data_IF_586312084543
#
_entry.id   IF_586312084543
#
_cell.length_a   1.000
_cell.length_b   1.000
_cell.length_c   1.000
_cell.angle_alpha   90.00
_cell.angle_beta   90.00
_cell.angle_gamma   90.00
#
_symmetry.space_group_name_H-M   'P 1'
#
loop_
_entity.id
_entity.type
_entity.pdbx_description
1 polymer ?
2 non-polymer ?
3 non-polymer ?
4 non-polymer ?
5 non-polymer ?
6 non-polymer ?
7 water ?
#
# COMPACT_ATOMS: atom_id res chain seq x y z
N UNK A 11 25.65 0.82 -10.71
CA UNK A 11 26.80 -0.09 -10.33
C UNK A 11 26.27 -1.17 -9.35
N UNK A 12 26.19 -2.47 -9.77
CA UNK A 12 25.83 -3.56 -8.91
C UNK A 12 26.85 -3.66 -7.75
N UNK A 13 26.42 -4.35 -6.67
CA UNK A 13 27.18 -4.59 -5.42
C UNK A 13 28.26 -5.68 -5.67
N UNK A 14 29.33 -5.81 -4.89
CA UNK A 14 29.98 -7.06 -4.64
C UNK A 14 29.04 -8.13 -4.00
N UNK A 15 29.40 -9.38 -4.13
CA UNK A 15 28.64 -10.48 -3.46
C UNK A 15 29.23 -10.80 -2.09
N UNK A 16 28.39 -10.93 -1.07
CA UNK A 16 28.94 -11.28 0.25
C UNK A 16 29.69 -12.64 0.27
N UNK A 17 30.51 -12.91 1.33
CA UNK A 17 31.28 -14.14 1.50
C UNK A 17 30.35 -15.30 1.85
N UNK A 18 29.26 -15.07 2.50
CA UNK A 18 28.33 -16.17 2.81
C UNK A 18 27.25 -16.54 1.75
N UNK A 19 27.21 -15.97 0.56
CA UNK A 19 26.24 -16.20 -0.54
C UNK A 19 26.87 -16.99 -1.73
N UNK A 20 26.32 -18.19 -2.05
CA UNK A 20 26.75 -19.03 -3.11
C UNK A 20 25.90 -18.74 -4.42
N UNK A 21 26.63 -18.92 -5.55
CA UNK A 21 26.23 -18.29 -6.78
C UNK A 21 24.95 -18.86 -7.36
N UNK A 22 24.55 -20.11 -7.04
CA UNK A 22 23.39 -20.78 -7.71
C UNK A 22 22.09 -20.06 -7.26
N UNK A 23 22.02 -19.32 -6.19
CA UNK A 23 20.81 -18.48 -5.87
C UNK A 23 20.88 -17.11 -6.57
N UNK A 24 21.97 -16.62 -7.14
CA UNK A 24 22.02 -15.28 -7.81
C UNK A 24 20.95 -15.12 -8.95
N UNK A 25 20.17 -14.02 -8.86
CA UNK A 25 19.37 -13.31 -9.82
C UNK A 25 19.59 -11.77 -9.64
N UNK A 26 20.05 -11.04 -10.67
CA UNK A 26 20.35 -9.62 -10.41
C UNK A 26 19.12 -8.73 -10.53
N UNK A 27 18.01 -9.16 -9.95
CA UNK A 27 16.80 -8.35 -9.87
C UNK A 27 16.92 -6.95 -9.26
N UNK A 28 16.42 -5.89 -9.95
CA UNK A 28 16.31 -4.59 -9.37
C UNK A 28 14.92 -4.19 -8.85
N UNK A 29 14.91 -3.79 -7.55
CA UNK A 29 13.64 -3.54 -6.88
C UNK A 29 12.88 -2.37 -7.58
N UNK A 30 13.52 -1.21 -7.95
CA UNK A 30 12.89 -0.02 -8.43
C UNK A 30 12.72 -0.04 -9.94
N UNK A 31 13.51 -0.89 -10.64
CA UNK A 31 13.38 -1.19 -12.07
C UNK A 31 13.19 -2.75 -12.23
N UNK A 32 11.93 -3.24 -12.00
CA UNK A 32 11.63 -4.68 -12.02
C UNK A 32 11.66 -5.30 -13.39
N UNK A 33 12.14 -6.56 -13.54
CA UNK A 33 12.57 -7.02 -14.86
C UNK A 33 11.41 -7.22 -15.86
N UNK A 34 10.14 -7.57 -15.55
CA UNK A 34 9.11 -7.65 -16.61
C UNK A 34 8.03 -6.53 -16.55
N UNK A 35 8.52 -5.26 -16.38
CA UNK A 35 7.75 -4.03 -15.99
C UNK A 35 6.50 -3.83 -16.90
N UNK A 36 6.57 -4.17 -18.18
CA UNK A 36 5.48 -3.98 -19.14
C UNK A 36 4.21 -4.80 -18.94
N UNK A 37 4.18 -5.75 -18.01
CA UNK A 37 3.04 -6.55 -17.63
C UNK A 37 2.14 -5.87 -16.59
N UNK A 38 2.53 -4.72 -15.97
CA UNK A 38 1.96 -4.24 -14.71
C UNK A 38 2.92 -4.30 -13.55
N UNK A 39 3.03 -3.31 -12.69
CA UNK A 39 4.02 -3.24 -11.62
C UNK A 39 3.67 -4.22 -10.38
N UNK A 40 2.64 -5.13 -10.53
CA UNK A 40 2.65 -6.29 -9.61
C UNK A 40 3.04 -7.51 -10.53
N UNK A 41 2.46 -7.64 -11.70
CA UNK A 41 2.78 -8.82 -12.50
C UNK A 41 4.27 -8.87 -12.91
N UNK A 42 4.96 -7.74 -12.96
CA UNK A 42 6.39 -7.54 -13.35
C UNK A 42 7.44 -8.23 -12.41
N UNK A 43 6.98 -8.74 -11.28
CA UNK A 43 7.68 -9.61 -10.35
C UNK A 43 7.54 -11.13 -10.59
N UNK A 44 6.47 -11.47 -11.37
CA UNK A 44 6.11 -12.84 -11.63
C UNK A 44 7.18 -13.69 -12.22
N UNK A 45 8.14 -13.12 -12.92
CA UNK A 45 9.26 -13.87 -13.48
C UNK A 45 10.09 -14.53 -12.37
N UNK A 46 10.09 -13.97 -11.15
CA UNK A 46 10.81 -14.56 -10.02
C UNK A 46 10.27 -15.92 -9.57
N UNK A 47 9.17 -16.29 -10.15
CA UNK A 47 8.43 -17.53 -9.78
C UNK A 47 8.51 -18.55 -10.88
N UNK A 48 9.49 -18.43 -11.83
CA UNK A 48 9.81 -19.46 -12.79
C UNK A 48 10.41 -20.73 -12.18
N UNK A 49 10.19 -21.89 -12.82
CA UNK A 49 10.62 -23.15 -12.20
C UNK A 49 12.05 -23.20 -11.75
N UNK A 50 13.03 -22.67 -12.49
CA UNK A 50 14.42 -22.87 -12.08
C UNK A 50 14.77 -22.04 -10.85
N UNK A 51 13.93 -21.04 -10.60
CA UNK A 51 14.16 -19.94 -9.57
C UNK A 51 13.76 -20.47 -8.16
N UNK A 52 14.72 -20.64 -7.23
CA UNK A 52 14.40 -21.15 -5.93
C UNK A 52 13.31 -20.27 -5.13
N UNK A 53 12.86 -20.87 -4.04
CA UNK A 53 12.09 -20.17 -3.03
C UNK A 53 12.70 -18.91 -2.41
N UNK A 54 14.02 -18.92 -2.23
CA UNK A 54 14.92 -17.83 -1.82
C UNK A 54 15.85 -17.54 -2.97
N UNK A 55 16.01 -16.23 -3.31
CA UNK A 55 17.06 -15.70 -4.13
C UNK A 55 17.90 -14.60 -3.54
N UNK A 56 19.06 -14.24 -4.05
CA UNK A 56 19.76 -13.01 -3.66
C UNK A 56 20.03 -12.19 -4.94
N UNK A 57 20.05 -10.85 -4.81
CA UNK A 57 20.42 -9.95 -5.89
C UNK A 57 21.56 -9.13 -5.46
N UNK A 58 22.30 -8.62 -6.43
CA UNK A 58 23.38 -7.57 -6.37
C UNK A 58 22.86 -6.15 -6.57
N UNK A 59 21.63 -6.00 -7.01
CA UNK A 59 21.01 -4.69 -7.11
C UNK A 59 20.73 -4.04 -5.74
N UNK A 60 20.53 -2.69 -5.75
CA UNK A 60 19.93 -2.03 -4.58
C UNK A 60 20.74 -2.19 -3.28
N UNK A 61 22.02 -2.40 -3.43
CA UNK A 61 22.96 -2.69 -2.34
C UNK A 61 23.11 -4.11 -1.96
N UNK A 62 22.34 -4.97 -2.65
CA UNK A 62 22.41 -6.45 -2.49
C UNK A 62 21.57 -6.87 -1.25
N UNK A 63 20.73 -7.93 -1.36
CA UNK A 63 19.59 -8.27 -0.47
C UNK A 63 19.07 -9.65 -0.86
N UNK A 64 18.58 -10.41 0.10
CA UNK A 64 17.68 -11.56 -0.28
C UNK A 64 16.28 -11.06 -0.78
N UNK A 65 15.63 -11.90 -1.61
CA UNK A 65 14.25 -11.82 -2.00
C UNK A 65 13.78 -13.24 -1.75
N UNK A 66 12.61 -13.32 -1.06
CA UNK A 66 11.75 -14.50 -0.93
C UNK A 66 10.75 -14.46 -2.07
N UNK A 67 10.72 -15.48 -2.92
CA UNK A 67 9.99 -15.55 -4.20
C UNK A 67 8.56 -16.12 -4.04
N UNK A 68 8.29 -16.81 -2.91
CA UNK A 68 7.02 -17.55 -2.69
C UNK A 68 6.24 -17.19 -1.42
N UNK A 69 4.88 -17.36 -1.38
CA UNK A 69 4.00 -16.97 -0.28
C UNK A 69 4.33 -17.70 1.05
N UNK A 70 4.73 -19.00 0.96
CA UNK A 70 5.08 -19.74 2.17
C UNK A 70 6.28 -19.17 2.75
N UNK A 71 7.43 -19.07 2.04
CA UNK A 71 8.70 -18.49 2.43
C UNK A 71 8.55 -17.07 2.92
N UNK A 72 7.77 -16.28 2.22
CA UNK A 72 7.38 -14.90 2.73
C UNK A 72 6.75 -15.05 4.15
N UNK A 73 5.67 -15.84 4.32
CA UNK A 73 4.98 -15.82 5.54
C UNK A 73 5.78 -16.38 6.72
N UNK A 74 6.61 -17.39 6.45
CA UNK A 74 7.59 -18.01 7.33
C UNK A 74 8.69 -16.93 7.71
N UNK A 75 8.90 -15.81 6.92
CA UNK A 75 9.73 -14.66 7.42
C UNK A 75 8.90 -13.59 8.10
N UNK A 76 7.56 -13.68 8.07
CA UNK A 76 6.74 -12.82 8.97
C UNK A 76 6.41 -13.46 10.33
N UNK A 77 6.57 -14.76 10.44
CA UNK A 77 6.28 -15.67 11.58
C UNK A 77 7.42 -15.89 12.52
N UNK A 78 8.64 -15.93 12.00
CA UNK A 78 9.93 -15.66 12.76
C UNK A 78 10.26 -14.17 12.86
N UNK A 79 9.28 -13.36 13.18
CA UNK A 79 9.53 -11.92 13.48
C UNK A 79 10.61 -11.68 14.54
N UNK A 80 10.84 -12.65 15.47
CA UNK A 80 11.87 -12.60 16.55
C UNK A 80 13.22 -12.70 15.95
N UNK A 81 13.36 -13.16 14.69
CA UNK A 81 14.62 -13.13 13.91
C UNK A 81 14.68 -12.14 12.73
N UNK A 82 13.51 -11.84 12.11
CA UNK A 82 13.27 -10.96 10.91
C UNK A 82 12.62 -9.65 11.37
N UNK A 83 13.30 -8.51 11.48
CA UNK A 83 12.64 -7.38 12.12
C UNK A 83 12.16 -6.29 11.12
N UNK A 84 11.05 -5.64 11.40
CA UNK A 84 10.67 -4.37 10.73
C UNK A 84 11.24 -3.02 11.19
N UNK A 85 12.23 -3.10 12.14
CA UNK A 85 12.98 -1.92 12.54
C UNK A 85 13.76 -1.34 11.33
N UNK A 86 14.03 -2.09 10.26
CA UNK A 86 14.51 -1.59 9.00
C UNK A 86 13.76 -2.35 7.85
N UNK A 87 12.60 -1.93 7.29
CA UNK A 87 11.93 -2.59 6.15
C UNK A 87 12.37 -2.09 4.79
N UNK A 88 12.96 -0.91 4.68
CA UNK A 88 13.35 -0.32 3.41
C UNK A 88 14.65 -0.95 2.89
N UNK A 89 14.67 -1.66 1.77
CA UNK A 89 15.92 -2.31 1.28
C UNK A 89 16.97 -1.22 0.93
N UNK A 90 16.68 0.08 0.53
CA UNK A 90 17.74 1.11 0.53
C UNK A 90 18.04 1.54 1.96
N UNK A 91 19.20 1.08 2.41
CA UNK A 91 19.53 1.31 3.87
C UNK A 91 19.45 2.76 4.29
N UNK A 92 19.90 3.73 3.51
CA UNK A 92 19.77 5.23 3.73
C UNK A 92 18.34 5.68 3.97
N UNK A 93 17.31 4.90 3.52
CA UNK A 93 15.91 5.08 3.87
C UNK A 93 15.41 4.11 4.99
N UNK A 94 16.01 2.93 5.15
CA UNK A 94 15.77 1.97 6.23
C UNK A 94 16.26 2.36 7.61
N UNK A 95 17.33 3.15 7.60
CA UNK A 95 17.92 3.69 8.81
C UNK A 95 17.12 4.90 9.35
N UNK A 96 16.50 5.67 8.44
CA UNK A 96 15.77 6.83 8.77
C UNK A 96 14.38 6.52 9.31
N UNK A 97 13.87 5.38 8.93
CA UNK A 97 12.55 4.87 9.32
C UNK A 97 12.36 4.53 10.75
N UNK A 98 11.12 4.64 11.34
CA UNK A 98 10.80 4.47 12.74
C UNK A 98 9.30 4.54 13.14
N UNK A 99 8.46 4.21 12.17
CA UNK A 99 7.00 4.31 12.21
C UNK A 99 6.32 3.44 13.29
N UNK A 100 5.14 3.77 13.75
CA UNK A 100 4.46 3.01 14.80
C UNK A 100 3.06 2.58 14.28
N UNK A 101 2.50 1.36 14.66
CA UNK A 101 3.06 0.32 15.46
C UNK A 101 4.36 -0.38 14.94
N UNK A 102 4.53 -0.39 13.62
CA UNK A 102 5.31 -1.40 12.87
C UNK A 102 6.79 -1.57 13.33
N UNK A 103 7.60 -0.49 13.52
CA UNK A 103 9.00 -0.56 13.95
C UNK A 103 9.26 -0.85 15.42
N UNK A 104 8.13 -0.93 16.23
CA UNK A 104 8.17 -1.38 17.63
C UNK A 104 7.97 -2.87 17.78
N UNK A 105 8.78 -3.46 18.69
CA UNK A 105 8.77 -4.90 18.93
C UNK A 105 7.65 -5.45 19.76
N UNK A 106 6.82 -6.38 19.21
CA UNK A 106 5.79 -7.11 19.93
C UNK A 106 6.48 -8.21 20.71
N UNK A 107 5.78 -8.76 21.74
CA UNK A 107 4.34 -8.48 22.05
C UNK A 107 4.12 -7.15 22.80
N UNK A 108 5.25 -6.57 23.30
CA UNK A 108 5.18 -5.30 24.05
C UNK A 108 4.84 -4.06 23.19
N UNK A 109 4.54 -4.25 21.86
CA UNK A 109 3.89 -3.22 21.03
C UNK A 109 2.46 -2.96 21.45
N UNK A 110 1.85 -3.96 22.19
CA UNK A 110 0.41 -4.17 22.16
C UNK A 110 -0.48 -2.87 22.34
N UNK A 111 -0.02 -1.94 23.20
CA UNK A 111 -0.87 -0.82 23.56
C UNK A 111 -0.89 0.24 22.47
N UNK A 112 0.18 0.30 21.65
CA UNK A 112 0.31 1.24 20.51
C UNK A 112 -0.68 0.78 19.47
N UNK A 113 -0.71 -0.51 19.15
CA UNK A 113 -1.66 -1.01 18.16
C UNK A 113 -3.08 -0.95 18.71
N UNK A 114 -3.45 -1.24 19.94
CA UNK A 114 -4.84 -1.11 20.53
C UNK A 114 -5.26 0.37 20.26
N UNK A 115 -4.40 1.30 20.62
CA UNK A 115 -4.67 2.77 20.29
C UNK A 115 -4.96 2.93 18.76
N UNK A 116 -4.05 2.49 17.84
CA UNK A 116 -4.28 2.49 16.39
C UNK A 116 -5.68 2.00 16.03
N UNK A 117 -6.05 0.80 16.55
CA UNK A 117 -7.33 0.13 16.31
C UNK A 117 -8.49 0.95 16.91
N UNK A 118 -8.25 1.97 17.76
CA UNK A 118 -9.35 2.95 18.07
C UNK A 118 -9.06 4.36 17.44
N UNK A 119 -7.97 4.63 16.84
CA UNK A 119 -7.71 5.80 15.96
C UNK A 119 -8.30 5.54 14.57
N UNK A 120 -8.29 4.29 14.13
CA UNK A 120 -9.00 3.85 12.95
C UNK A 120 -9.42 2.38 12.99
N UNK A 121 -10.73 2.16 12.83
CA UNK A 121 -11.42 0.87 13.02
C UNK A 121 -12.78 0.87 12.22
N UNK A 122 -13.47 -0.33 12.05
CA UNK A 122 -14.84 -0.51 11.46
C UNK A 122 -15.85 0.66 11.87
N UNK A 123 -16.05 1.07 13.16
CA UNK A 123 -16.84 2.26 13.47
C UNK A 123 -16.52 3.60 12.72
N UNK A 124 -15.26 3.94 12.55
CA UNK A 124 -14.89 5.18 11.80
C UNK A 124 -15.41 5.14 10.35
N UNK A 125 -15.35 3.90 9.79
CA UNK A 125 -16.02 3.76 8.50
C UNK A 125 -17.55 4.12 8.51
N UNK A 126 -18.21 3.82 9.62
CA UNK A 126 -19.57 4.25 9.86
C UNK A 126 -19.81 5.74 10.13
N UNK A 127 -18.75 6.48 10.56
CA UNK A 127 -18.74 7.94 10.74
C UNK A 127 -18.55 8.75 9.49
N UNK A 128 -17.88 8.15 8.55
CA UNK A 128 -17.59 8.77 7.25
C UNK A 128 -18.39 8.10 6.11
N UNK A 129 -19.02 6.91 6.24
CA UNK A 129 -19.68 6.24 5.15
C UNK A 129 -20.63 7.09 4.30
N UNK A 130 -21.53 7.84 4.97
CA UNK A 130 -22.40 8.69 4.14
C UNK A 130 -21.55 9.76 3.46
N UNK A 131 -20.56 10.37 4.10
CA UNK A 131 -19.54 11.32 3.47
C UNK A 131 -18.75 10.73 2.34
N UNK A 132 -18.43 9.45 2.43
CA UNK A 132 -17.82 8.58 1.35
C UNK A 132 -18.78 8.57 0.16
N UNK A 133 -19.88 7.93 0.43
CA UNK A 133 -21.08 7.90 -0.44
C UNK A 133 -21.40 9.20 -1.26
N UNK A 134 -21.84 10.21 -0.54
CA UNK A 134 -22.20 11.48 -1.19
C UNK A 134 -20.99 12.05 -1.93
N UNK A 135 -19.71 11.87 -1.58
CA UNK A 135 -18.59 12.45 -2.22
C UNK A 135 -18.26 11.61 -3.49
N UNK A 136 -18.22 10.24 -3.46
CA UNK A 136 -18.18 9.41 -4.66
C UNK A 136 -19.40 9.80 -5.54
N UNK A 137 -20.68 9.74 -5.15
CA UNK A 137 -21.80 10.32 -5.86
C UNK A 137 -21.52 11.71 -6.45
N UNK A 138 -21.01 12.71 -5.69
CA UNK A 138 -20.92 14.10 -6.21
C UNK A 138 -19.75 14.23 -7.17
N UNK A 139 -18.60 13.56 -6.86
CA UNK A 139 -17.61 13.56 -7.94
C UNK A 139 -18.16 12.88 -9.19
N UNK A 140 -18.58 11.63 -9.08
CA UNK A 140 -18.97 10.80 -10.23
C UNK A 140 -20.26 11.31 -10.95
N UNK A 141 -21.04 12.22 -10.30
CA UNK A 141 -22.05 13.03 -10.95
C UNK A 141 -21.36 14.19 -11.70
N UNK A 142 -20.40 14.89 -11.04
CA UNK A 142 -19.64 15.92 -11.76
C UNK A 142 -18.99 15.31 -13.05
N UNK A 143 -18.45 14.04 -13.06
CA UNK A 143 -17.73 13.49 -14.24
C UNK A 143 -18.66 12.80 -15.27
N UNK A 144 -19.83 12.39 -14.81
CA UNK A 144 -20.71 11.39 -15.47
C UNK A 144 -20.77 11.54 -16.97
N UNK A 145 -21.21 12.73 -17.53
CA UNK A 145 -21.45 12.90 -18.95
C UNK A 145 -20.21 13.39 -19.70
N UNK A 146 -19.03 13.54 -18.99
CA UNK A 146 -17.85 14.30 -19.46
C UNK A 146 -16.88 13.53 -20.35
N UNK A 147 -17.01 12.24 -20.37
CA UNK A 147 -16.29 11.40 -21.37
C UNK A 147 -14.80 11.19 -21.22
N UNK A 148 -14.22 11.73 -20.19
CA UNK A 148 -12.81 11.75 -19.93
C UNK A 148 -12.49 12.38 -18.62
N UNK A 149 -11.34 12.04 -18.00
CA UNK A 149 -10.74 12.64 -16.88
C UNK A 149 -9.30 12.07 -16.79
N UNK A 150 -8.42 12.70 -16.04
CA UNK A 150 -7.24 12.04 -15.58
C UNK A 150 -7.42 11.54 -14.14
N UNK A 151 -7.89 10.30 -13.96
CA UNK A 151 -8.43 9.75 -12.72
C UNK A 151 -7.46 9.88 -11.51
N UNK A 152 -6.16 9.81 -11.70
CA UNK A 152 -5.18 10.02 -10.55
C UNK A 152 -5.40 11.34 -9.88
N UNK A 153 -5.95 12.32 -10.55
CA UNK A 153 -6.09 13.72 -10.08
C UNK A 153 -7.56 14.18 -10.06
N UNK A 154 -8.43 13.66 -10.98
CA UNK A 154 -9.86 14.03 -10.95
C UNK A 154 -10.79 13.14 -10.01
N UNK A 155 -10.18 12.12 -9.38
CA UNK A 155 -10.95 11.25 -8.43
C UNK A 155 -10.09 10.65 -7.28
N UNK A 156 -9.12 9.77 -7.68
CA UNK A 156 -8.28 8.98 -6.76
C UNK A 156 -7.52 9.84 -5.76
N UNK A 157 -6.87 10.88 -6.15
CA UNK A 157 -6.28 11.71 -5.04
C UNK A 157 -7.32 12.51 -4.24
N UNK A 158 -8.26 13.29 -4.84
CA UNK A 158 -9.11 14.12 -4.02
C UNK A 158 -10.31 13.37 -3.35
N UNK A 159 -10.62 12.11 -3.61
CA UNK A 159 -11.71 11.41 -2.91
C UNK A 159 -11.33 10.92 -1.52
N UNK A 160 -10.33 10.04 -1.39
CA UNK A 160 -10.01 9.48 -0.09
C UNK A 160 -9.26 10.58 0.74
N UNK A 161 -8.35 11.37 0.11
CA UNK A 161 -7.64 12.44 0.89
C UNK A 161 -8.60 13.46 1.60
N UNK A 162 -9.66 13.88 0.89
CA UNK A 162 -10.79 14.66 1.49
C UNK A 162 -11.68 13.82 2.50
N UNK A 163 -11.35 12.61 2.87
CA UNK A 163 -11.90 11.78 3.97
C UNK A 163 -10.85 11.64 5.06
N UNK A 164 -9.65 11.12 4.72
CA UNK A 164 -8.55 11.13 5.69
C UNK A 164 -8.21 12.48 6.37
N UNK A 165 -8.23 13.65 5.68
CA UNK A 165 -8.03 15.03 6.19
C UNK A 165 -9.08 15.51 7.15
N UNK A 166 -10.32 15.25 6.72
CA UNK A 166 -11.47 15.47 7.54
C UNK A 166 -11.51 14.46 8.77
N UNK A 167 -10.94 13.23 8.65
CA UNK A 167 -10.90 12.28 9.79
C UNK A 167 -9.87 12.79 10.85
N UNK A 168 -8.70 13.12 10.34
CA UNK A 168 -7.64 13.71 11.15
C UNK A 168 -7.91 15.10 11.55
N UNK A 169 -8.87 15.84 11.00
CA UNK A 169 -8.96 17.26 11.32
C UNK A 169 -7.91 18.19 10.78
N UNK A 170 -7.58 18.09 9.45
CA UNK A 170 -6.65 19.00 8.83
C UNK A 170 -7.34 19.68 7.67
N UNK A 171 -7.07 20.97 7.35
CA UNK A 171 -7.70 21.57 6.21
C UNK A 171 -7.16 21.01 4.83
N UNK A 172 -7.97 21.10 3.70
CA UNK A 172 -7.70 20.75 2.33
C UNK A 172 -6.50 21.41 1.73
N UNK A 173 -6.18 22.56 2.15
CA UNK A 173 -5.05 23.36 1.67
C UNK A 173 -3.67 22.82 1.96
N UNK A 174 -3.55 21.88 2.92
CA UNK A 174 -2.25 21.17 3.02
C UNK A 174 -2.15 19.92 2.10
N UNK A 175 -3.18 19.57 1.36
CA UNK A 175 -3.08 18.31 0.55
C UNK A 175 -1.93 18.16 -0.41
N UNK A 176 -1.54 19.17 -1.23
CA UNK A 176 -0.48 18.95 -2.19
C UNK A 176 0.86 19.03 -1.51
N UNK A 177 0.90 19.57 -0.27
CA UNK A 177 2.10 19.67 0.47
C UNK A 177 2.35 18.32 1.19
N UNK A 178 1.28 17.65 1.65
CA UNK A 178 1.37 16.30 2.28
C UNK A 178 1.39 15.20 1.18
N UNK A 179 0.61 15.26 0.07
CA UNK A 179 0.81 14.47 -1.05
C UNK A 179 2.11 14.69 -1.74
N UNK A 180 2.83 15.74 -1.48
CA UNK A 180 4.17 15.84 -2.00
C UNK A 180 5.13 14.97 -1.17
N UNK A 181 5.09 15.13 0.14
CA UNK A 181 5.94 14.52 1.15
C UNK A 181 5.76 12.98 1.21
N UNK A 182 4.50 12.46 1.14
CA UNK A 182 4.20 11.08 1.19
C UNK A 182 4.87 10.30 0.06
N UNK A 183 4.54 10.64 -1.14
CA UNK A 183 5.29 10.22 -2.28
C UNK A 183 6.80 10.38 -2.20
N UNK A 184 7.42 11.48 -1.73
CA UNK A 184 8.88 11.55 -1.49
C UNK A 184 9.36 10.48 -0.49
N UNK A 185 8.54 10.22 0.59
CA UNK A 185 8.90 9.03 1.38
C UNK A 185 8.74 7.67 0.68
N UNK A 186 7.56 7.35 0.16
CA UNK A 186 7.23 6.08 -0.51
C UNK A 186 7.99 5.71 -1.79
N UNK A 187 8.27 6.65 -2.70
CA UNK A 187 9.13 6.42 -3.89
C UNK A 187 10.20 7.43 -4.17
N UNK A 188 11.34 7.01 -4.71
CA UNK A 188 12.50 7.81 -4.85
C UNK A 188 12.35 8.66 -6.08
N UNK A 189 11.93 9.90 -5.94
CA UNK A 189 11.89 10.86 -7.05
C UNK A 189 13.29 11.49 -7.34
N UNK A 190 13.95 11.97 -6.28
CA UNK A 190 15.32 12.47 -6.14
C UNK A 190 15.41 13.73 -5.26
N UNK A 191 14.33 14.43 -5.11
CA UNK A 191 14.40 15.71 -4.41
C UNK A 191 14.79 15.58 -2.92
N UNK A 192 14.00 14.79 -2.14
CA UNK A 192 14.13 14.61 -0.66
C UNK A 192 14.43 13.20 -0.40
N UNK A 193 15.44 12.96 0.39
CA UNK A 193 15.50 11.71 1.17
C UNK A 193 14.37 11.47 2.17
N UNK A 194 14.22 10.23 2.60
CA UNK A 194 13.21 9.80 3.60
C UNK A 194 13.41 10.54 4.94
N UNK A 195 14.66 10.71 5.31
CA UNK A 195 15.00 11.54 6.44
C UNK A 195 14.59 12.94 6.27
N UNK A 196 14.81 13.48 5.08
CA UNK A 196 14.38 14.85 4.75
C UNK A 196 12.79 15.11 4.72
N UNK A 197 12.16 14.20 3.99
CA UNK A 197 10.75 14.31 3.84
C UNK A 197 9.99 14.04 5.20
N UNK A 198 10.58 13.15 5.95
CA UNK A 198 10.06 12.80 7.31
C UNK A 198 10.29 14.02 8.23
N UNK A 199 11.49 14.49 8.36
CA UNK A 199 11.74 15.65 9.28
C UNK A 199 10.85 16.86 8.84
N UNK A 200 10.64 17.12 7.49
CA UNK A 200 9.76 18.16 6.98
C UNK A 200 8.30 17.86 7.41
N UNK A 201 7.86 16.56 7.33
CA UNK A 201 6.49 16.20 7.82
C UNK A 201 6.30 16.51 9.28
N UNK A 202 7.33 16.18 10.01
CA UNK A 202 7.20 16.27 11.43
C UNK A 202 7.29 17.77 11.89
N UNK A 203 8.10 18.60 11.21
CA UNK A 203 8.08 20.02 11.51
C UNK A 203 6.69 20.70 11.36
N UNK A 204 5.92 20.16 10.34
CA UNK A 204 4.58 20.52 10.05
C UNK A 204 3.59 19.89 11.02
N UNK A 205 3.75 18.64 11.44
CA UNK A 205 2.68 18.00 12.23
C UNK A 205 2.90 18.24 13.72
N UNK A 206 4.07 18.47 14.26
CA UNK A 206 4.17 18.60 15.79
C UNK A 206 3.54 19.93 16.37
N UNK A 207 3.48 21.17 15.71
CA UNK A 207 2.58 22.22 16.13
C UNK A 207 1.14 21.79 16.06
N UNK A 208 0.77 20.80 15.27
CA UNK A 208 -0.61 20.20 15.26
C UNK A 208 -0.84 19.19 16.28
N UNK A 209 0.15 18.28 16.52
CA UNK A 209 0.03 17.41 17.71
C UNK A 209 0.03 18.14 19.09
N UNK A 210 0.96 19.09 19.25
CA UNK A 210 0.91 20.06 20.42
C UNK A 210 -0.47 20.74 20.56
N UNK A 211 -1.10 21.20 19.45
CA UNK A 211 -2.50 21.80 19.41
C UNK A 211 -3.52 20.79 19.90
N UNK A 212 -3.34 19.57 19.53
CA UNK A 212 -4.16 18.39 20.03
C UNK A 212 -3.80 18.15 21.55
N UNK A 213 -2.65 18.50 22.20
CA UNK A 213 -2.46 18.51 23.64
C UNK A 213 -3.06 19.72 24.41
N UNK A 214 -2.92 20.88 23.82
CA UNK A 214 -3.49 22.12 24.27
C UNK A 214 -5.01 22.05 24.19
N UNK A 215 -5.60 21.56 23.10
CA UNK A 215 -7.01 21.43 23.05
C UNK A 215 -7.28 20.07 22.25
N UNK A 216 -7.52 18.93 22.87
CA UNK A 216 -8.04 17.76 22.20
C UNK A 216 -9.39 18.09 21.51
N UNK A 217 -9.86 17.30 20.51
CA UNK A 217 -11.06 17.46 19.61
C UNK A 217 -11.54 16.10 18.98
N UNK A 218 -12.71 16.25 18.33
CA UNK A 218 -13.31 15.17 17.66
C UNK A 218 -12.61 14.68 16.32
N UNK A 219 -11.26 14.75 16.28
CA UNK A 219 -10.44 14.17 15.19
C UNK A 219 -9.59 12.95 15.74
N UNK A 220 -8.94 12.25 14.79
CA UNK A 220 -8.07 11.08 15.17
C UNK A 220 -6.71 11.48 15.85
N UNK A 221 -6.08 12.61 15.43
CA UNK A 221 -4.76 13.03 16.03
C UNK A 221 -4.98 13.31 17.46
N UNK A 222 -6.17 13.70 17.91
CA UNK A 222 -6.46 13.99 19.32
C UNK A 222 -6.67 12.71 20.14
N UNK A 223 -6.96 11.52 19.50
CA UNK A 223 -6.78 10.13 20.01
C UNK A 223 -5.31 9.77 19.97
N UNK A 224 -4.49 10.03 18.91
CA UNK A 224 -3.05 9.68 18.85
C UNK A 224 -2.20 10.27 19.98
N UNK A 225 -2.38 11.55 20.21
CA UNK A 225 -1.65 12.36 21.17
C UNK A 225 -2.06 12.11 22.63
N UNK A 226 -3.21 11.51 22.92
CA UNK A 226 -3.63 11.35 24.33
C UNK A 226 -3.81 9.89 24.82
N UNK A 227 -3.39 8.92 23.95
CA UNK A 227 -3.35 7.48 24.28
C UNK A 227 -2.41 7.15 25.42
N UNK A 228 -2.86 6.35 26.41
CA UNK A 228 -1.93 5.99 27.46
C UNK A 228 -1.39 4.59 27.33
N UNK A 229 -0.07 4.39 27.46
CA UNK A 229 0.66 3.21 26.89
C UNK A 229 1.78 2.83 27.90
N UNK A 230 2.02 1.60 28.29
CA UNK A 230 3.17 1.17 29.21
C UNK A 230 3.13 1.96 30.51
N UNK A 231 1.98 2.32 31.11
CA UNK A 231 2.03 3.07 32.37
C UNK A 231 2.34 4.56 32.20
N UNK A 232 2.02 5.26 31.08
CA UNK A 232 2.47 6.64 30.78
C UNK A 232 1.63 7.30 29.59
N UNK A 233 1.89 8.57 29.33
CA UNK A 233 1.37 9.16 28.09
C UNK A 233 2.13 8.70 26.84
N UNK A 234 1.51 8.54 25.72
CA UNK A 234 2.09 8.67 24.41
C UNK A 234 2.80 10.03 24.11
N UNK A 235 4.12 10.04 23.95
CA UNK A 235 4.93 11.21 23.74
C UNK A 235 4.60 11.81 22.38
N UNK A 236 5.01 13.04 22.06
CA UNK A 236 5.07 13.58 20.66
C UNK A 236 6.03 12.77 19.75
N UNK A 237 7.21 12.42 20.27
CA UNK A 237 8.13 11.52 19.64
C UNK A 237 7.49 10.30 19.04
N UNK A 238 6.49 9.78 19.74
CA UNK A 238 5.77 8.58 19.28
C UNK A 238 4.41 8.92 18.53
N UNK A 239 3.75 10.03 18.88
CA UNK A 239 2.55 10.50 18.12
C UNK A 239 2.85 10.87 16.71
N UNK A 240 4.02 11.49 16.45
CA UNK A 240 4.50 11.82 15.12
C UNK A 240 4.84 10.56 14.28
N UNK A 241 5.44 9.57 14.88
CA UNK A 241 5.79 8.31 14.22
C UNK A 241 4.60 7.35 13.90
N UNK A 242 3.62 7.33 14.80
CA UNK A 242 2.35 6.69 14.47
C UNK A 242 1.57 7.55 13.40
N UNK A 243 1.56 8.89 13.46
CA UNK A 243 0.96 9.57 12.35
C UNK A 243 1.62 9.33 10.97
N UNK A 244 2.99 9.18 10.98
CA UNK A 244 3.64 8.90 9.62
C UNK A 244 3.12 7.70 8.85
N UNK A 245 2.83 6.62 9.52
CA UNK A 245 2.18 5.41 8.99
C UNK A 245 0.81 5.74 8.30
N UNK A 246 -0.16 6.13 9.16
CA UNK A 246 -1.49 6.66 8.69
C UNK A 246 -1.49 7.59 7.52
N UNK A 247 -0.45 8.48 7.55
CA UNK A 247 -0.21 9.46 6.48
C UNK A 247 0.27 8.80 5.22
N UNK A 248 1.15 7.78 5.30
CA UNK A 248 1.39 6.95 4.10
C UNK A 248 0.12 6.18 3.66
N UNK A 249 -0.64 5.71 4.67
CA UNK A 249 -1.89 4.99 4.52
C UNK A 249 -2.95 5.69 3.61
N UNK A 250 -3.38 6.89 4.13
CA UNK A 250 -4.54 7.51 3.44
C UNK A 250 -4.22 8.43 2.29
N UNK A 251 -2.98 8.72 1.93
CA UNK A 251 -2.70 9.56 0.79
C UNK A 251 -1.83 8.83 -0.20
N UNK A 252 -1.11 7.73 0.09
CA UNK A 252 -0.53 6.91 -0.93
C UNK A 252 -1.16 5.48 -1.07
N UNK A 253 -1.21 4.55 -0.06
CA UNK A 253 -1.67 3.16 -0.37
C UNK A 253 -3.09 3.24 -0.98
N UNK A 254 -4.01 3.97 -0.39
CA UNK A 254 -5.39 3.94 -0.90
C UNK A 254 -5.53 4.76 -2.23
N UNK A 255 -4.76 5.80 -2.47
CA UNK A 255 -4.75 6.54 -3.74
C UNK A 255 -4.11 5.79 -4.93
N UNK A 256 -2.97 5.20 -4.67
CA UNK A 256 -2.36 4.37 -5.75
C UNK A 256 -3.25 3.09 -6.00
N UNK A 257 -3.81 2.46 -4.97
CA UNK A 257 -4.69 1.29 -5.14
C UNK A 257 -5.89 1.53 -5.97
N UNK A 258 -6.51 2.67 -5.69
CA UNK A 258 -7.62 3.23 -6.53
C UNK A 258 -7.19 3.31 -7.98
N UNK A 259 -6.03 3.92 -8.20
CA UNK A 259 -5.42 4.10 -9.57
C UNK A 259 -5.23 2.75 -10.25
N UNK A 260 -4.63 1.72 -9.59
CA UNK A 260 -4.43 0.42 -10.17
C UNK A 260 -5.71 -0.31 -10.46
N UNK A 261 -6.70 -0.40 -9.53
CA UNK A 261 -8.03 -0.85 -9.76
C UNK A 261 -8.66 -0.28 -11.05
N UNK A 262 -8.59 1.01 -11.34
CA UNK A 262 -9.11 1.39 -12.64
C UNK A 262 -8.11 1.15 -13.86
N UNK A 263 -6.83 0.92 -13.61
CA UNK A 263 -5.82 0.58 -14.67
C UNK A 263 -6.05 -0.86 -15.19
N UNK A 264 -6.81 -1.67 -14.43
CA UNK A 264 -7.46 -2.90 -14.81
C UNK A 264 -8.86 -2.68 -15.41
N UNK A 265 -9.85 -2.11 -14.68
CA UNK A 265 -11.24 -2.01 -15.27
C UNK A 265 -11.30 -1.22 -16.56
N UNK A 266 -10.41 -0.22 -16.76
CA UNK A 266 -10.10 0.40 -18.06
C UNK A 266 -10.02 -0.65 -19.18
N UNK A 267 -9.17 -1.64 -19.11
CA UNK A 267 -9.01 -2.45 -20.19
C UNK A 267 -10.00 -3.62 -20.23
N UNK A 268 -10.98 -3.69 -19.29
CA UNK A 268 -11.76 -4.91 -18.93
C UNK A 268 -13.26 -4.85 -19.09
N UNK A 269 -13.78 -5.00 -20.29
CA UNK A 269 -15.21 -4.96 -20.45
C UNK A 269 -16.13 -5.99 -19.77
N UNK A 270 -15.65 -7.30 -19.75
CA UNK A 270 -16.33 -8.40 -19.02
C UNK A 270 -16.24 -8.14 -17.46
N UNK A 271 -15.04 -7.81 -16.91
CA UNK A 271 -14.94 -7.61 -15.43
C UNK A 271 -15.81 -6.47 -15.01
N UNK A 272 -15.90 -5.43 -15.91
CA UNK A 272 -17.02 -4.47 -15.62
C UNK A 272 -18.41 -5.09 -15.72
N UNK A 273 -18.84 -5.72 -16.77
CA UNK A 273 -20.12 -6.34 -16.89
C UNK A 273 -20.35 -7.27 -15.68
N UNK A 274 -19.38 -8.12 -15.19
CA UNK A 274 -19.62 -9.09 -14.14
C UNK A 274 -20.23 -8.39 -12.91
N UNK A 275 -19.78 -7.18 -12.57
CA UNK A 275 -20.28 -6.32 -11.52
C UNK A 275 -21.53 -5.51 -11.77
N UNK A 276 -21.91 -5.42 -13.00
CA UNK A 276 -23.22 -4.82 -13.41
C UNK A 276 -24.35 -5.91 -13.29
N UNK A 277 -24.16 -7.05 -13.94
CA UNK A 277 -25.13 -8.19 -13.74
C UNK A 277 -25.34 -8.70 -12.30
N UNK A 278 -24.28 -8.53 -11.49
CA UNK A 278 -24.27 -9.05 -10.17
C UNK A 278 -23.52 -8.10 -9.19
N UNK A 279 -24.14 -7.01 -8.69
CA UNK A 279 -23.63 -6.07 -7.64
C UNK A 279 -23.06 -6.79 -6.41
N UNK A 280 -23.55 -7.92 -6.04
CA UNK A 280 -22.96 -8.78 -4.96
C UNK A 280 -21.60 -9.45 -5.19
N UNK A 281 -20.96 -9.17 -6.26
CA UNK A 281 -19.54 -9.52 -6.53
C UNK A 281 -18.64 -8.35 -6.20
N UNK A 282 -19.28 -7.19 -6.01
CA UNK A 282 -18.45 -5.99 -5.69
C UNK A 282 -17.62 -6.12 -4.40
N UNK A 283 -18.13 -6.56 -3.23
CA UNK A 283 -17.16 -6.90 -2.13
C UNK A 283 -16.08 -8.02 -2.46
N UNK A 284 -16.46 -9.07 -3.17
CA UNK A 284 -15.48 -10.10 -3.58
C UNK A 284 -14.49 -9.61 -4.65
N UNK A 285 -14.86 -8.69 -5.56
CA UNK A 285 -13.94 -8.12 -6.57
C UNK A 285 -12.97 -7.23 -5.91
N UNK A 286 -13.29 -6.49 -4.82
CA UNK A 286 -12.22 -5.73 -4.11
C UNK A 286 -11.19 -6.67 -3.53
N UNK A 287 -11.63 -7.72 -2.88
CA UNK A 287 -10.75 -8.70 -2.24
C UNK A 287 -9.83 -9.34 -3.32
N UNK A 288 -10.33 -9.65 -4.54
CA UNK A 288 -9.47 -10.12 -5.62
C UNK A 288 -8.55 -9.03 -6.24
N UNK A 289 -9.05 -7.80 -6.27
CA UNK A 289 -8.24 -6.63 -6.62
C UNK A 289 -7.05 -6.49 -5.63
N UNK A 290 -7.29 -6.68 -4.32
CA UNK A 290 -6.31 -6.71 -3.21
C UNK A 290 -5.43 -7.97 -3.33
N UNK A 291 -5.88 -9.05 -3.92
CA UNK A 291 -4.96 -10.20 -4.34
C UNK A 291 -4.07 -9.80 -5.55
N UNK A 292 -4.64 -9.33 -6.61
CA UNK A 292 -4.05 -9.05 -7.86
C UNK A 292 -3.15 -7.82 -7.75
N UNK A 293 -3.67 -6.64 -7.52
CA UNK A 293 -2.97 -5.34 -7.62
C UNK A 293 -2.39 -4.89 -6.30
N UNK A 294 -1.90 -5.83 -5.54
CA UNK A 294 -1.12 -5.74 -4.28
C UNK A 294 0.21 -5.02 -4.42
N UNK A 295 0.11 -3.72 -4.69
CA UNK A 295 1.09 -2.65 -4.92
C UNK A 295 2.34 -2.47 -4.01
N UNK A 296 2.72 -3.39 -3.13
CA UNK A 296 3.69 -3.17 -2.02
C UNK A 296 4.88 -4.04 -2.23
N UNK A 297 6.09 -3.60 -1.85
CA UNK A 297 7.32 -4.37 -1.90
C UNK A 297 8.02 -4.20 -0.57
N UNK A 298 7.50 -4.87 0.47
CA UNK A 298 8.01 -4.79 1.86
C UNK A 298 9.24 -5.67 2.09
N UNK A 299 9.84 -5.56 3.26
CA UNK A 299 11.05 -6.28 3.62
C UNK A 299 11.21 -6.33 5.15
N UNK A 300 12.34 -6.91 5.66
CA UNK A 300 12.68 -7.00 7.05
C UNK A 300 14.22 -7.25 7.15
N UNK A 301 14.80 -6.88 8.31
CA UNK A 301 16.25 -7.12 8.67
C UNK A 301 16.54 -8.36 9.57
N UNK A 302 17.61 -9.11 9.41
CA UNK A 302 17.92 -10.25 10.27
C UNK A 302 18.56 -9.69 11.56
N UNK A 303 18.11 -10.09 12.76
CA UNK A 303 18.54 -9.60 14.07
C UNK A 303 19.60 -10.47 14.76
N UNK A 304 19.81 -11.67 14.24
CA UNK A 304 20.84 -12.69 14.70
C UNK A 304 21.27 -13.44 13.46
N UNK A 305 22.40 -14.15 13.63
CA UNK A 305 22.75 -15.16 12.65
C UNK A 305 21.85 -16.41 12.75
N UNK A 306 21.35 -16.80 11.58
CA UNK A 306 20.09 -17.61 11.54
C UNK A 306 20.11 -18.65 10.39
N UNK A 307 19.40 -19.82 10.48
CA UNK A 307 19.44 -20.88 9.44
C UNK A 307 18.23 -20.82 8.50
N UNK A 308 18.32 -20.62 7.20
CA UNK A 308 17.15 -20.56 6.39
C UNK A 308 17.38 -21.25 5.04
N UNK A 309 16.52 -22.20 4.56
CA UNK A 309 16.37 -22.68 3.13
C UNK A 309 17.68 -23.41 2.68
N UNK A 310 18.47 -23.89 3.67
CA UNK A 310 19.66 -24.60 3.53
C UNK A 310 20.93 -23.87 3.67
N UNK A 311 20.88 -22.63 4.10
CA UNK A 311 21.97 -21.69 4.13
C UNK A 311 21.93 -20.99 5.47
N UNK A 312 23.10 -20.53 5.94
CA UNK A 312 23.10 -19.65 7.12
C UNK A 312 23.08 -18.14 6.62
N UNK A 313 22.22 -17.34 7.17
CA UNK A 313 22.00 -15.90 6.98
C UNK A 313 22.74 -15.18 8.18
N UNK A 314 23.17 -13.92 7.99
CA UNK A 314 23.92 -13.23 9.00
C UNK A 314 23.14 -12.02 9.50
N UNK A 315 23.42 -11.56 10.75
CA UNK A 315 22.84 -10.36 11.31
C UNK A 315 23.14 -9.20 10.36
N UNK A 316 22.20 -8.25 10.17
CA UNK A 316 22.29 -7.05 9.36
C UNK A 316 21.94 -7.33 7.88
N UNK A 317 21.67 -8.60 7.44
CA UNK A 317 21.04 -9.03 6.23
C UNK A 317 19.62 -8.49 6.15
N UNK A 318 19.18 -8.21 4.94
CA UNK A 318 17.86 -7.66 4.62
C UNK A 318 17.23 -8.50 3.40
N UNK A 319 16.02 -8.87 3.62
CA UNK A 319 15.13 -9.63 2.79
C UNK A 319 13.85 -8.96 2.34
N UNK A 320 13.61 -8.92 1.05
CA UNK A 320 12.38 -8.46 0.45
C UNK A 320 11.41 -9.60 0.39
N UNK A 321 10.17 -9.34 0.72
CA UNK A 321 9.18 -10.38 0.92
C UNK A 321 7.92 -9.98 0.13
N UNK A 322 7.93 -9.80 -1.24
CA UNK A 322 6.98 -8.92 -2.00
C UNK A 322 5.55 -9.43 -1.83
N UNK A 323 4.59 -8.53 -1.56
CA UNK A 323 3.17 -8.95 -1.33
C UNK A 323 2.59 -9.79 -2.52
N UNK A 324 2.84 -9.27 -3.79
CA UNK A 324 2.41 -9.82 -5.11
C UNK A 324 3.05 -11.20 -5.38
N UNK A 325 4.05 -11.70 -4.57
CA UNK A 325 4.60 -13.08 -4.60
C UNK A 325 4.06 -14.05 -3.51
N UNK A 326 3.28 -13.47 -2.59
CA UNK A 326 2.12 -14.31 -2.20
C UNK A 326 0.97 -14.31 -3.25
N UNK A 327 0.61 -13.08 -3.76
CA UNK A 327 -0.67 -12.76 -4.39
C UNK A 327 -0.81 -13.65 -5.65
N UNK A 328 0.25 -13.77 -6.44
CA UNK A 328 0.27 -14.41 -7.73
C UNK A 328 0.72 -15.85 -7.74
N UNK A 329 1.14 -16.42 -6.62
CA UNK A 329 1.88 -17.63 -6.51
C UNK A 329 0.88 -18.84 -6.74
N UNK A 330 1.33 -19.69 -7.65
CA UNK A 330 0.51 -20.85 -7.90
C UNK A 330 0.33 -21.82 -6.69
N UNK A 331 1.27 -21.90 -5.75
CA UNK A 331 1.17 -22.70 -4.53
C UNK A 331 0.17 -22.13 -3.43
N UNK A 332 -0.16 -20.85 -3.51
CA UNK A 332 -1.13 -20.21 -2.61
C UNK A 332 -2.62 -20.25 -3.23
N UNK A 333 -2.74 -19.52 -4.35
CA UNK A 333 -3.95 -18.94 -4.95
C UNK A 333 -4.31 -19.67 -6.22
N UNK A 334 -5.53 -20.20 -6.21
CA UNK A 334 -6.15 -20.76 -7.38
C UNK A 334 -6.41 -19.60 -8.36
N UNK A 335 -6.39 -19.92 -9.66
CA UNK A 335 -6.48 -19.00 -10.81
C UNK A 335 -5.80 -17.64 -10.60
N UNK A 336 -4.45 -17.58 -10.53
CA UNK A 336 -3.72 -16.36 -10.01
C UNK A 336 -3.33 -15.29 -11.03
N UNK A 337 -3.15 -15.73 -12.31
CA UNK A 337 -2.98 -14.72 -13.40
C UNK A 337 -4.31 -14.31 -14.04
N UNK A 338 -5.10 -15.28 -14.53
CA UNK A 338 -6.56 -15.01 -14.76
C UNK A 338 -7.25 -14.34 -13.58
N UNK A 339 -8.26 -13.52 -13.85
CA UNK A 339 -8.98 -12.77 -12.85
C UNK A 339 -10.41 -13.29 -12.91
N UNK A 340 -10.98 -13.70 -11.77
CA UNK A 340 -12.41 -13.72 -11.45
C UNK A 340 -12.84 -13.50 -9.99
N UNK A 341 -14.05 -12.85 -9.86
CA UNK A 341 -14.48 -12.32 -8.64
C UNK A 341 -15.35 -13.20 -7.67
N UNK A 342 -15.40 -14.48 -8.00
CA UNK A 342 -16.16 -15.44 -7.23
C UNK A 342 -15.49 -15.99 -5.98
N UNK A 343 -14.59 -15.17 -5.37
CA UNK A 343 -13.87 -15.62 -4.19
C UNK A 343 -14.83 -15.89 -2.99
N UNK A 344 -14.83 -17.13 -2.46
CA UNK A 344 -15.07 -17.55 -1.04
C UNK A 344 -13.86 -17.32 -0.12
N UNK A 345 -12.65 -17.51 -0.68
CA UNK A 345 -11.39 -17.49 0.08
C UNK A 345 -10.28 -17.10 -0.82
N UNK A 346 -9.21 -16.66 -0.21
CA UNK A 346 -8.05 -16.13 -0.94
C UNK A 346 -6.89 -16.10 -0.02
N UNK A 347 -5.66 -16.16 -0.53
CA UNK A 347 -4.40 -16.37 0.26
C UNK A 347 -3.28 -15.40 -0.15
N UNK A 348 -3.11 -14.23 0.52
CA UNK A 348 -2.08 -13.19 0.27
C UNK A 348 -1.79 -12.25 1.42
N UNK A 349 -0.73 -11.48 1.29
CA UNK A 349 -0.11 -10.70 2.36
C UNK A 349 -0.31 -9.26 2.20
N UNK A 350 -1.29 -8.78 1.44
CA UNK A 350 -1.56 -7.32 1.27
C UNK A 350 -2.22 -6.69 2.50
N UNK A 351 -1.83 -7.15 3.68
CA UNK A 351 -2.06 -6.64 5.05
C UNK A 351 -1.04 -7.13 6.09
N UNK A 352 0.00 -7.84 5.61
CA UNK A 352 1.02 -8.54 6.39
C UNK A 352 0.52 -9.74 7.08
N UNK A 353 1.03 -10.07 8.26
CA UNK A 353 0.80 -11.40 8.86
C UNK A 353 1.16 -11.66 10.36
N UNK A 354 0.39 -12.47 11.06
CA UNK A 354 0.71 -12.88 12.42
C UNK A 354 0.68 -11.67 13.30
N UNK A 355 1.80 -11.20 13.87
CA UNK A 355 1.77 -9.99 14.67
C UNK A 355 1.31 -8.71 13.95
N UNK A 356 1.79 -8.43 12.72
CA UNK A 356 1.34 -7.26 11.91
C UNK A 356 0.01 -7.65 11.24
N UNK A 357 -0.92 -6.69 11.17
CA UNK A 357 -2.20 -6.76 10.42
C UNK A 357 -2.62 -5.39 10.06
N UNK A 358 -2.82 -5.12 8.74
CA UNK A 358 -3.35 -3.77 8.43
C UNK A 358 -4.53 -3.35 9.35
N UNK A 359 -4.42 -2.20 9.97
CA UNK A 359 -5.39 -1.69 10.90
C UNK A 359 -6.13 -0.51 10.31
N UNK A 360 -5.92 -0.03 9.07
CA UNK A 360 -6.65 1.10 8.45
C UNK A 360 -7.46 0.67 7.27
N UNK A 361 -7.14 -0.35 6.47
CA UNK A 361 -7.73 -0.58 5.15
C UNK A 361 -9.28 -0.89 4.95
N UNK A 362 -9.99 -1.01 6.09
CA UNK A 362 -11.44 -1.23 6.07
C UNK A 362 -12.16 0.05 5.64
N UNK A 363 -11.57 1.27 5.76
CA UNK A 363 -12.09 2.59 5.35
C UNK A 363 -11.94 2.51 3.81
N UNK A 364 -10.75 2.35 3.21
CA UNK A 364 -10.46 2.08 1.80
C UNK A 364 -11.30 0.89 1.23
N UNK A 365 -11.47 -0.28 1.86
CA UNK A 365 -12.43 -1.24 1.39
C UNK A 365 -13.88 -0.65 0.99
N UNK A 366 -14.51 0.15 1.89
CA UNK A 366 -15.84 0.77 1.76
C UNK A 366 -15.70 1.93 0.82
N UNK A 367 -14.50 2.57 0.75
CA UNK A 367 -14.33 3.61 -0.26
C UNK A 367 -14.28 3.08 -1.71
N UNK A 368 -13.48 2.06 -1.93
CA UNK A 368 -13.38 1.37 -3.23
C UNK A 368 -14.67 0.70 -3.56
N UNK A 369 -15.32 0.08 -2.64
CA UNK A 369 -16.61 -0.57 -2.90
C UNK A 369 -17.74 0.39 -3.13
N UNK A 370 -17.69 1.62 -2.49
CA UNK A 370 -18.62 2.65 -2.90
C UNK A 370 -18.24 3.04 -4.31
N UNK A 371 -17.01 3.42 -4.59
CA UNK A 371 -16.56 3.80 -5.95
C UNK A 371 -16.96 2.83 -7.07
N UNK A 372 -16.75 1.56 -6.81
CA UNK A 372 -17.06 0.43 -7.70
C UNK A 372 -18.57 0.47 -7.98
N UNK A 373 -19.43 0.50 -6.96
CA UNK A 373 -20.90 0.45 -7.10
C UNK A 373 -21.60 1.76 -7.60
N UNK A 374 -20.85 2.87 -7.49
CA UNK A 374 -21.40 4.11 -7.91
C UNK A 374 -20.76 4.65 -9.25
N UNK A 375 -19.62 4.16 -9.63
CA UNK A 375 -19.16 4.27 -11.02
C UNK A 375 -19.87 3.42 -12.06
N UNK A 376 -20.09 2.11 -11.81
CA UNK A 376 -20.55 1.13 -12.80
C UNK A 376 -22.01 1.40 -13.17
N UNK A 377 -22.73 2.23 -12.45
CA UNK A 377 -23.98 2.91 -12.79
C UNK A 377 -23.85 4.13 -13.66
N UNK A 378 -23.27 5.20 -13.12
CA UNK A 378 -23.20 6.44 -13.91
C UNK A 378 -22.36 6.32 -15.10
N UNK A 379 -21.31 5.53 -14.98
CA UNK A 379 -20.27 5.29 -15.92
C UNK A 379 -19.94 3.83 -16.14
N UNK A 380 -20.73 3.12 -17.00
CA UNK A 380 -20.62 1.66 -17.04
C UNK A 380 -19.47 1.24 -17.99
N UNK A 381 -19.39 1.85 -19.20
CA UNK A 381 -18.46 1.40 -20.25
C UNK A 381 -17.41 2.49 -20.40
N UNK A 382 -16.13 2.13 -20.44
CA UNK A 382 -15.00 3.05 -20.46
C UNK A 382 -13.57 2.39 -20.78
N UNK A 383 -12.53 3.13 -21.15
CA UNK A 383 -11.18 2.76 -21.50
C UNK A 383 -10.21 3.82 -21.13
N UNK A 384 -8.89 3.58 -21.25
CA UNK A 384 -7.79 4.59 -21.19
C UNK A 384 -7.68 5.30 -22.52
N UNK A 385 -7.44 6.59 -22.49
CA UNK A 385 -7.24 7.45 -23.71
C UNK A 385 -6.35 6.76 -24.78
N UNK A 386 -6.61 6.82 -26.08
CA UNK A 386 -5.78 6.36 -27.18
C UNK A 386 -4.49 7.17 -27.28
N UNK A 387 -3.33 6.53 -27.59
CA UNK A 387 -2.02 7.17 -27.57
C UNK A 387 -1.33 7.06 -26.20
N UNK A 388 -2.18 7.20 -25.17
CA UNK A 388 -1.68 7.13 -23.78
C UNK A 388 -1.04 5.72 -23.43
N UNK A 389 0.25 5.73 -23.08
CA UNK A 389 0.87 4.46 -22.56
C UNK A 389 1.04 4.72 -21.03
N UNK A 390 0.69 3.75 -20.11
CA UNK A 390 0.73 3.95 -18.66
C UNK A 390 2.09 3.51 -18.06
N UNK A 391 2.75 4.35 -17.41
CA UNK A 391 4.09 4.06 -16.93
C UNK A 391 3.91 3.91 -15.43
N UNK A 392 4.42 2.78 -15.06
CA UNK A 392 4.29 2.23 -13.67
C UNK A 392 5.58 2.38 -12.85
N UNK A 393 5.46 2.66 -11.57
CA UNK A 393 6.64 3.03 -10.69
C UNK A 393 6.77 2.06 -9.58
N UNK A 394 7.84 1.28 -9.49
CA UNK A 394 8.08 0.24 -8.45
C UNK A 394 8.56 0.91 -7.15
N UNK A 395 8.31 0.35 -5.97
CA UNK A 395 8.79 0.84 -4.72
C UNK A 395 8.30 0.06 -3.55
N UNK A 396 8.66 0.37 -2.31
CA UNK A 396 8.11 -0.20 -1.05
C UNK A 396 6.52 -0.03 -1.07
N UNK A 397 6.00 1.05 -1.61
CA UNK A 397 4.66 1.05 -2.22
C UNK A 397 4.90 1.49 -3.67
N UNK A 398 4.41 0.71 -4.60
CA UNK A 398 4.36 1.06 -6.05
C UNK A 398 3.28 2.08 -6.45
N UNK A 399 3.51 2.72 -7.65
CA UNK A 399 2.80 3.91 -8.13
C UNK A 399 2.48 3.82 -9.58
N UNK A 400 1.85 4.83 -10.12
CA UNK A 400 1.81 5.13 -11.66
C UNK A 400 2.08 6.62 -11.93
N UNK A 401 2.42 6.99 -13.16
CA UNK A 401 2.59 8.42 -13.60
C UNK A 401 1.29 9.13 -13.69
N UNK A 402 0.27 8.66 -14.53
CA UNK A 402 -1.03 9.37 -14.75
C UNK A 402 -1.93 8.43 -15.51
N UNK A 403 -3.22 8.49 -15.15
CA UNK A 403 -4.40 7.64 -15.69
C UNK A 403 -5.60 8.34 -16.38
N UNK A 404 -5.35 8.75 -17.64
CA UNK A 404 -6.35 9.39 -18.52
C UNK A 404 -7.32 8.37 -19.10
N UNK A 405 -8.54 8.39 -18.59
CA UNK A 405 -9.67 7.51 -18.91
C UNK A 405 -10.47 8.15 -20.02
N UNK A 406 -11.15 7.41 -20.89
CA UNK A 406 -12.18 8.03 -21.81
C UNK A 406 -13.40 7.08 -21.96
N UNK A 407 -14.46 7.75 -22.40
CA UNK A 407 -15.82 7.14 -22.51
C UNK A 407 -16.73 8.03 -23.37
N UNK A 408 -17.76 7.42 -23.94
CA UNK A 408 -18.73 8.23 -24.62
C UNK A 408 -19.80 8.77 -23.64
N UNK A 409 -20.04 10.13 -23.64
CA UNK A 409 -21.12 10.76 -22.87
C UNK A 409 -22.48 10.03 -23.12
N UNK A 410 -22.74 9.54 -24.30
CA UNK A 410 -24.07 8.87 -24.64
C UNK A 410 -24.27 7.50 -23.98
N UNK A 411 -23.21 6.89 -23.36
CA UNK A 411 -23.32 5.63 -22.63
C UNK A 411 -23.75 5.78 -21.18
N UNK A 412 -23.77 7.05 -20.73
CA UNK A 412 -23.72 7.36 -19.31
C UNK A 412 -25.07 7.67 -18.70
N UNK A 413 -25.32 7.31 -17.41
CA UNK A 413 -26.66 7.23 -16.80
C UNK A 413 -26.82 8.14 -15.59
N UNK A 414 -27.81 8.97 -15.56
CA UNK A 414 -28.11 9.90 -14.52
C UNK A 414 -28.63 9.25 -13.22
N UNK A 415 -28.00 9.36 -12.05
CA UNK A 415 -28.25 8.59 -10.83
C UNK A 415 -28.29 9.60 -9.68
X LIG B 1 4.69 -0.19 5.65
X LIG B 1 5.68 0.87 5.21
X LIG B 1 6.44 1.51 5.99
X LIG B 1 5.51 1.04 3.72
X LIG B 1 4.39 -0.01 3.45
X LIG B 1 5.01 -1.40 3.62
X LIG B 1 5.26 -1.53 5.09
X LIG B 1 3.46 0.11 4.68
X LIG B 1 2.81 1.45 4.97
X LIG B 1 2.31 -0.91 4.79
X LIG B 1 4.46 -0.25 7.20
X LIG B 1 6.42 0.94 3.11
X LIG B 1 5.31 2.10 3.55
X LIG B 1 3.92 -0.01 2.47
X LIG B 1 5.96 -1.55 3.08
X LIG B 1 4.33 -2.26 3.55
X LIG B 1 4.86 -2.39 5.63
X LIG B 1 6.34 -1.66 5.22
X LIG B 1 2.30 1.75 4.05
X LIG B 1 2.05 1.43 5.76
X LIG B 1 3.52 2.22 5.26
X LIG B 1 1.67 -0.79 3.90
X LIG B 1 2.69 -1.93 4.76
X LIG B 1 1.70 -0.88 5.70
X LIG B 1 3.71 -1.00 7.43
X LIG B 1 4.01 0.63 7.65
X LIG B 1 5.36 -0.45 7.79
X LIG C 1 -0.24 -1.80 7.93
X LIG C 1 -1.41 -2.52 3.27
X LIG C 1 -4.49 1.18 3.62
X LIG C 1 -3.04 1.98 8.15
X LIG C 1 -0.40 -2.45 6.70
X LIG C 1 0.26 -3.67 6.31
X LIG C 1 0.08 -3.82 4.96
X LIG C 1 -0.94 -2.78 4.56
X LIG C 1 0.67 -4.73 3.97
X LIG C 1 1.32 -4.42 7.16
X LIG C 1 2.74 -3.88 6.92
X LIG C 1 3.77 -4.55 7.80
X LIG C 1 3.81 -5.79 7.86
X LIG C 1 4.60 -3.90 8.49
X LIG C 1 -2.37 -1.58 3.00
X LIG C 1 -3.04 -1.46 1.71
X LIG C 1 -3.84 -0.34 1.78
X LIG C 1 -3.77 0.08 3.13
X LIG C 1 -2.80 -2.20 0.43
X LIG C 1 -4.80 0.10 0.68
X LIG C 1 -5.94 -0.58 0.41
X LIG C 1 -4.39 1.68 4.90
X LIG C 1 -5.13 2.78 5.36
X LIG C 1 -4.56 3.17 6.54
X LIG C 1 -3.70 2.05 6.93
X LIG C 1 -6.05 3.64 4.52
X LIG C 1 -4.84 4.44 7.34
X LIG C 1 -5.97 4.63 8.06
X LIG C 1 -2.40 0.87 8.56
X LIG C 1 -1.92 0.68 9.93
X LIG C 1 -0.97 -0.35 9.78
X LIG C 1 -1.04 -0.85 8.43
X LIG C 1 -2.24 1.58 11.05
X LIG C 1 -0.10 -0.91 10.88
X LIG C 1 -0.57 -2.38 11.29
X LIG C 1 0.33 -3.20 12.17
X LIG C 1 1.20 -2.64 12.88
X LIG C 1 0.04 -4.39 12.35
X LIG C 1 -1.34 -2.12 5.69
X LIG C 1 -2.94 -0.77 3.88
X LIG C 1 -3.64 1.14 5.87
X LIG C 1 -1.99 -0.20 7.72
X LIG C 1 -2.58 -0.64 5.88
X LIG C 1 -1.04 -3.09 2.41
X LIG C 1 -5.08 1.75 2.90
X LIG C 1 -3.27 2.77 8.87
X LIG C 1 0.35 -4.70 2.92
X LIG C 1 1.76 -4.68 3.94
X LIG C 1 0.37 -5.70 4.37
X LIG C 1 1.04 -4.41 8.22
X LIG C 1 1.22 -5.50 7.01
X LIG C 1 2.75 -2.82 7.12
X LIG C 1 3.12 -3.91 5.90
X LIG C 1 -1.76 -2.46 0.33
X LIG C 1 -3.34 -3.14 0.53
X LIG C 1 -3.08 -1.45 -0.30
X LIG C 1 -4.60 0.88 -0.05
X LIG C 1 -6.66 -0.28 -0.34
X LIG C 1 -6.25 -1.38 1.06
X LIG C 1 -6.82 2.98 4.12
X LIG C 1 -6.61 4.25 5.23
X LIG C 1 -5.59 4.19 3.71
X LIG C 1 -4.04 5.16 7.21
X LIG C 1 -6.71 3.85 8.09
X LIG C 1 -6.15 5.56 8.59
X LIG C 1 -1.79 2.56 10.89
X LIG C 1 -3.32 1.60 11.25
X LIG C 1 -1.75 1.22 11.95
X LIG C 1 0.87 -1.01 10.40
X LIG C 1 0.07 -0.32 11.77
X LIG C 1 -1.60 -2.34 11.66
X LIG C 1 -0.64 -2.90 10.33
X LIG C 1 0.62 -2.10 8.54
X LIG D 1 -1.34 0.53 5.44
X LIG D 1 -0.75 1.34 4.93
X LIG E 1 -11.32 17.72 -15.69
X LIG F 1 5.45 -19.59 -11.88
X LIG G 1 7.13 -18.21 15.10
X LIG H 1 -3.39 16.56 -7.74
X LIG I 1 -38.96 -5.77 -3.64
X LIG J 1 -25.77 -6.94 -26.85
X LIG K 1 -14.64 5.46 37.15
#
# INVERSE_FOLDING_TARGET
MTTETIQSNANLAPLPPHVPEHLVFDFDMYNPSNLSAGVQEAWAVLQESNVPDLVWTRCNGGHWIATRGQLIREAYEDYRHFSSECPFIPREAGEAYDFIPTSMDPPEQRQFRALANQVVGMPVVDKLENRIQELACSLIESLRPQGQCNFTEDYAEPFPIRIFMLLAGLPEEDIPHLKYLTDQMTRPDGSMTFAEAKEALYDYLIPIIEQRRQKPGTDAISIVANGQVNGRPITSDEAKRMCGLLLVGGLDTVVNFLSFSMEFLAKSPEHRQELIERPERIPAACEELLRRFSLVADGRILTSDYEFHGVQLKKGDQILLPQMLSGLDERENACPMHVDFSRQKVSHTTFGHGSHLCLGQHLARREIIVTLKEWLTRIPDFSIAPGAQIQHKSGIVSGVQALPLVWDPATTKAV
CAM C1 C2 O C3 C4 C5 C6 C7 C8 C9 C10 H31 H32 H4 H51 H52 H61 H62 H81 H82 H83 H91 H92 H93 H101 H102 H103
HEM CHA CHB CHC CHD C1A C2A C3A C4A CMA CAA CBA CGA O1A O2A C1B C2B C3B C4B CMB CAB CBB C1C C2C C3C C4C CMC CAC CBC C1D C2D C3D C4D CMD CAD CBD CGD O1D O2D NA NB NC ND FE HHB HHC HHD HMA HMAA HMAB HAA HAAA HBA HBAA HMB HMBA HMBB HAB HBB HBBA HMC HMCA HMCB HAC HBC HBCA HMD HMDA HMDB HAD HADA HBD HBDA HHA
CMO C O
K K
K K
K K
K K
CL CL
CL CL
CL CL
#
